data_IF_521352272280
#
_entry.id   IF_521352272280
#
_cell.length_a   1.000
_cell.length_b   1.000
_cell.length_c   1.000
_cell.angle_alpha   90.00
_cell.angle_beta   90.00
_cell.angle_gamma   90.00
#
_symmetry.space_group_name_H-M   'P 1'
#
loop_
_entity.id
_entity.type
_entity.pdbx_description
1 polymer ?
#
# COMPACT_ATOMS: atom_id res chain seq x y z
N UNK A 1 2.89 11.59 14.78
CA UNK A 1 3.07 9.99 14.16
C UNK A 1 3.48 10.35 12.62
N UNK A 2 5.18 9.99 12.18
CA UNK A 2 5.45 10.43 11.35
C UNK A 2 5.21 9.91 10.06
N UNK A 3 4.14 10.43 9.15
CA UNK A 3 3.61 9.51 7.64
C UNK A 3 4.88 9.96 7.24
N UNK A 4 5.87 10.62 7.20
CA UNK A 4 7.13 10.81 6.14
C UNK A 4 8.00 9.58 5.51
N UNK A 5 7.25 8.22 5.90
CA UNK A 5 8.34 7.11 5.89
C UNK A 5 8.20 6.55 4.33
N UNK A 6 6.84 7.07 3.64
CA UNK A 6 6.72 6.76 2.26
C UNK A 6 6.10 7.75 1.67
N UNK A 7 6.27 7.70 -0.21
CA UNK A 7 5.22 8.93 -0.68
C UNK A 7 3.92 8.44 -1.05
N UNK A 8 3.69 7.13 -0.45
CA UNK A 8 2.56 6.87 -1.11
C UNK A 8 0.81 7.56 -0.80
N UNK A 9 0.19 7.63 -1.48
CA UNK A 9 -0.80 8.47 -1.19
C UNK A 9 -1.82 8.10 -0.82
N UNK A 10 -2.60 7.99 0.25
CA UNK A 10 -3.86 7.29 0.82
C UNK A 10 -4.83 6.73 -0.68
N UNK A 11 -5.46 5.51 0.08
CA UNK A 11 -6.07 5.04 -1.41
C UNK A 11 -5.29 3.30 -1.58
N UNK A 12 -6.14 2.98 -2.87
CA UNK A 12 -6.06 1.52 -3.37
C UNK A 12 -4.84 1.22 -4.51
N UNK A 13 -3.74 0.15 -3.66
CA UNK A 13 -2.84 0.30 -4.90
C UNK A 13 -3.08 -1.23 -5.09
N UNK A 14 -2.42 -1.75 -6.80
CA UNK A 14 -2.24 -2.91 -7.41
C UNK A 14 -0.48 -3.14 -6.21
N UNK A 15 0.18 -4.33 -6.10
CA UNK A 15 0.55 -4.36 -5.05
C UNK A 15 1.43 -5.50 -5.37
N UNK A 16 2.91 -6.08 -5.48
CA UNK A 16 3.41 -6.96 -5.92
C UNK A 16 4.83 -7.55 -5.71
N UNK A 17 5.11 -8.41 -5.32
CA UNK A 17 6.46 -9.34 -5.03
C UNK A 17 7.01 -9.54 -6.24
N UNK A 18 8.33 -9.55 -6.61
CA UNK A 18 8.97 -10.28 -8.07
C UNK A 18 8.69 -11.79 -8.25
N UNK A 19 8.16 -12.08 -7.38
CA UNK A 19 7.66 -13.76 -7.96
C UNK A 19 5.89 -13.95 -7.52
N UNK A 20 5.51 -12.99 -6.80
CA UNK A 20 4.19 -13.14 -6.52
C UNK A 20 3.18 -12.80 -7.01
N UNK A 21 1.60 -13.10 -7.58
CA UNK A 21 0.43 -12.19 -8.19
C UNK A 21 0.23 -10.81 -7.76
N UNK A 22 -0.60 -10.37 -8.39
CA UNK A 22 -0.80 -8.96 -8.00
C UNK A 22 -1.84 -9.43 -7.08
N UNK A 23 -1.59 -8.62 -5.97
CA UNK A 23 -2.43 -7.97 -5.08
C UNK A 23 -3.21 -7.10 -4.73
N UNK A 24 -4.02 -6.23 -3.93
CA UNK A 24 -4.85 -5.15 -3.56
C UNK A 24 -4.65 -4.83 -2.26
N UNK A 25 -3.58 -3.92 -2.31
CA UNK A 25 -3.53 -3.20 -1.21
C UNK A 25 -4.26 -1.34 -0.35
N UNK A 26 -4.86 -1.42 0.55
CA UNK A 26 -5.16 -0.06 1.04
C UNK A 26 -4.12 0.73 1.83
N UNK A 27 -3.57 1.76 1.33
CA UNK A 27 -2.71 2.47 2.15
C UNK A 27 -3.63 3.53 3.25
N UNK A 28 -3.55 3.63 4.24
CA UNK A 28 -4.42 3.98 4.96
C UNK A 28 -3.28 5.75 5.51
N UNK A 29 -4.54 7.12 6.13
CA UNK A 29 -3.94 8.37 6.12
C UNK A 29 -3.18 8.14 6.80
N UNK A 30 -2.88 7.06 7.83
CA UNK A 30 -1.28 7.21 8.73
C UNK A 30 -0.33 6.45 8.35
N UNK A 31 -0.02 6.61 6.75
CA UNK A 31 0.75 5.66 6.26
C UNK A 31 0.88 4.11 6.50
N UNK A 32 0.35 3.87 7.29
CA UNK A 32 -0.22 2.20 7.23
C UNK A 32 -1.08 1.43 6.19
N UNK A 33 -1.02 0.14 6.10
CA UNK A 33 -1.33 -0.58 4.46
C UNK A 33 -2.22 -1.70 5.38
N UNK A 34 -3.46 -2.20 4.95
CA UNK A 34 -3.79 -3.41 4.55
C UNK A 34 -3.91 -4.29 3.35
N UNK A 35 -4.07 -5.32 3.67
CA UNK A 35 -3.58 -6.25 2.91
C UNK A 35 -4.91 -6.44 2.16
N UNK A 36 -5.41 -6.19 0.62
CA UNK A 36 -6.87 -6.80 0.81
C UNK A 36 -7.51 -8.20 0.49
N UNK A 37 -8.58 -8.60 1.31
CA UNK A 37 -9.06 -10.25 1.20
C UNK A 37 -8.32 -11.12 2.46
N UNK A 38 -7.58 -10.06 3.37
CA UNK A 38 -7.21 -10.44 4.41
C UNK A 38 -7.50 -9.12 5.70
N UNK A 39 -7.40 -9.82 7.38
CA UNK A 39 -7.25 -9.03 8.84
C UNK A 39 -5.77 -8.43 8.64
N UNK A 40 -4.76 -8.69 7.69
CA UNK A 40 -3.36 -8.58 8.48
C UNK A 40 -3.20 -6.75 7.78
N UNK A 41 -2.75 -6.00 8.80
CA UNK A 41 -2.32 -4.43 9.10
C UNK A 41 -0.72 -4.41 9.20
N UNK A 42 -0.48 -3.62 8.41
CA UNK A 42 1.21 -3.06 8.39
C UNK A 42 1.10 -1.68 9.22
N UNK A 43 1.91 -1.05 9.65
CA UNK A 43 2.02 0.00 9.90
C UNK A 43 2.96 0.68 8.60
N UNK A 44 3.10 2.04 9.07
CA UNK A 44 3.84 3.13 7.86
C UNK A 44 5.27 2.40 7.94
N UNK A 45 5.90 1.84 8.82
CA UNK A 45 7.38 1.91 8.67
C UNK A 45 7.79 0.21 8.20
N UNK A 46 6.37 -0.79 8.33
CA UNK A 46 6.64 -1.67 7.53
C UNK A 46 6.42 -1.50 5.86
N UNK A 47 5.58 -0.44 5.88
CA UNK A 47 4.99 -0.18 3.88
C UNK A 47 6.35 0.54 3.77
N UNK A 48 7.26 1.17 4.20
CA UNK A 48 8.61 1.46 3.74
C UNK A 48 9.40 0.71 4.19
N UNK A 49 9.70 -0.58 4.33
CA UNK A 49 9.97 -1.38 4.58
C UNK A 49 9.95 -2.49 3.21
N UNK A 50 9.02 -2.61 2.78
CA UNK A 50 8.23 -3.07 1.44
C UNK A 50 8.61 -2.56 0.34
N UNK A 51 9.04 -1.07 0.47
CA UNK A 51 9.29 -0.42 -0.82
C UNK A 51 10.56 -0.48 -0.65
N UNK A 52 11.54 -0.48 0.61
CA UNK A 52 13.10 -0.56 0.15
C UNK A 52 13.28 -1.84 -0.01
N UNK A 53 12.63 -2.72 -0.08
CA UNK A 53 13.23 -4.18 -0.44
C UNK A 53 12.24 -4.44 -1.94
N UNK A 54 12.28 -3.33 -2.36
CA UNK A 54 12.02 -3.54 -4.00
C UNK A 54 10.76 -3.62 -4.36
N UNK A 55 9.81 -3.98 -3.55
CA UNK A 55 7.39 -3.98 -3.91
C UNK A 55 7.64 -3.01 -4.69
N UNK A 56 6.53 -3.44 -5.43
CA UNK A 56 5.84 -2.43 -6.74
C UNK A 56 4.55 -1.88 -6.36
N UNK A 57 4.11 -0.61 -6.09
CA UNK A 57 2.80 -0.24 -5.79
C UNK A 57 2.40 0.96 -7.00
N UNK A 58 1.28 0.38 -7.69
CA UNK A 58 0.47 1.01 -9.12
C UNK A 58 -0.77 1.45 -8.64
N UNK A 59 -0.96 2.51 -8.50
CA UNK A 59 -1.79 3.26 -8.32
C UNK A 59 -3.63 2.61 -8.91
N UNK A 60 -4.25 2.38 -7.98
CA UNK A 60 -5.98 2.09 -8.85
C UNK A 60 -6.35 3.54 -8.73
N UNK A 61 -6.92 4.19 -9.41
CA UNK A 61 -7.45 5.57 -9.83
C UNK A 61 -9.15 5.01 -9.03
N UNK A 62 -9.60 5.80 -8.12
CA UNK A 62 -10.71 5.70 -7.29
C UNK A 62 -11.96 6.41 -8.54
N UNK A 63 -13.08 5.33 -8.60
CA UNK A 63 -13.89 5.71 -9.16
C UNK A 63 -14.44 7.05 -9.66
N UNK A 64 -14.95 7.65 -10.41
CA UNK A 64 -15.23 9.26 -10.38
C UNK A 64 -16.69 9.06 -9.92
N UNK A 65 -17.08 9.92 -8.77
CA UNK A 65 -18.23 10.04 -7.85
C UNK A 65 -19.32 10.95 -8.66
N UNK A 66 -20.01 10.24 -9.51
CA UNK A 66 -21.42 10.66 -10.65
C UNK A 66 -22.06 12.11 -9.75
#
# INVERSE_FOLDING_TARGET
MNTDLHDLKPGYYWYTMASDPLAVIHIHEDGGATLMGTDYRLGAEGVADMIRQGQRFFWIEPPQQA
#
